data_IF_634916986119
#
_entry.id   IF_634916986119
#
_cell.length_a   1.000
_cell.length_b   1.000
_cell.length_c   1.000
_cell.angle_alpha   90.00
_cell.angle_beta   90.00
_cell.angle_gamma   90.00
#
_symmetry.space_group_name_H-M   'P 1'
#
loop_
_entity.id
_entity.type
_entity.pdbx_description
1 polymer ?
#
# COMPACT_ATOMS: atom_id res chain seq x y z
N UNK A 1 -28.09 -18.80 -15.36
CA UNK A 1 -27.01 -18.09 -15.40
C UNK A 1 -27.06 -17.08 -14.26
N UNK A 2 -26.14 -17.16 -13.68
CA UNK A 2 -25.91 -15.65 -12.64
C UNK A 2 -25.15 -14.92 -13.15
N UNK A 3 -25.17 -13.76 -13.71
CA UNK A 3 -24.37 -12.34 -13.90
C UNK A 3 -23.28 -12.17 -13.29
N UNK A 4 -22.28 -12.47 -13.14
CA UNK A 4 -21.04 -12.29 -12.28
C UNK A 4 -21.19 -10.69 -12.73
N UNK A 5 -21.34 -10.08 -11.67
CA UNK A 5 -21.40 -8.91 -11.27
C UNK A 5 -20.19 -8.42 -11.79
N UNK A 6 -19.48 -7.24 -12.59
CA UNK A 6 -18.28 -6.89 -12.90
C UNK A 6 -17.90 -6.26 -11.93
N UNK A 7 -16.81 -6.55 -11.43
CA UNK A 7 -15.90 -5.80 -10.65
C UNK A 7 -15.53 -4.35 -11.22
N UNK A 8 -15.98 -3.25 -10.54
CA UNK A 8 -15.61 -2.04 -10.43
C UNK A 8 -13.52 -1.78 -10.38
N UNK A 9 -12.91 -1.07 -11.42
CA UNK A 9 -11.21 -0.69 -11.28
C UNK A 9 -11.50 0.40 -11.43
N UNK A 10 -10.33 0.92 -11.26
CA UNK A 10 -9.94 2.87 -12.10
C UNK A 10 -9.92 2.90 -10.85
N UNK A 11 -8.47 3.73 -10.58
CA UNK A 11 -8.24 5.18 -9.12
C UNK A 11 -7.68 6.15 -9.63
N UNK A 12 -8.57 7.43 -9.47
CA UNK A 12 -8.39 8.79 -10.16
C UNK A 12 -7.72 9.38 -8.96
N UNK A 13 -8.21 9.05 -7.48
CA UNK A 13 -7.55 9.70 -6.04
C UNK A 13 -7.67 8.65 -5.56
N UNK A 14 -6.45 8.20 -4.32
CA UNK A 14 -6.50 7.35 -3.10
C UNK A 14 -7.37 8.35 -1.97
N UNK A 15 -8.22 9.24 -2.22
CA UNK A 15 -9.20 9.92 -1.68
C UNK A 15 -10.67 9.50 -1.78
N UNK A 16 -11.57 9.79 -1.35
CA UNK A 16 -13.22 9.31 -1.66
C UNK A 16 -13.78 8.36 -1.06
N UNK A 17 -14.50 7.34 -0.78
CA UNK A 17 -15.05 6.00 -0.53
C UNK A 17 -14.26 4.89 -1.17
N UNK A 18 -14.06 4.10 -0.65
CA UNK A 18 -13.07 2.92 -1.03
C UNK A 18 -14.26 1.73 -0.79
N UNK A 19 -14.28 1.02 -2.26
CA UNK A 19 -15.70 0.33 -2.62
C UNK A 19 -15.17 -0.96 -2.99
N UNK A 20 -14.04 -0.88 -3.63
CA UNK A 20 -13.33 -2.80 -4.36
C UNK A 20 -11.87 -2.64 -3.87
N UNK A 21 -11.49 -3.81 -2.84
CA UNK A 21 -10.11 -4.48 -2.98
C UNK A 21 -10.07 -5.62 -2.87
N UNK A 22 -8.41 -5.37 -3.52
CA UNK A 22 -8.17 -7.14 -3.94
C UNK A 22 -7.07 -6.94 -2.73
N UNK A 23 -7.21 -8.34 -2.13
CA UNK A 23 -6.70 -9.09 -0.81
C UNK A 23 -6.00 -10.04 -1.51
N UNK A 24 -4.69 -10.35 -0.78
CA UNK A 24 -3.98 -11.98 -0.97
C UNK A 24 -4.08 -12.81 0.09
N UNK A 25 -5.15 -14.05 0.03
CA UNK A 25 -4.95 -14.77 0.48
C UNK A 25 -4.17 -15.56 1.88
N UNK A 26 -3.68 -15.22 3.20
CA UNK A 26 -3.05 -15.74 3.29
C UNK A 26 -2.63 -17.18 3.93
N UNK A 27 -2.95 -18.36 3.19
CA UNK A 27 -3.14 -19.43 3.64
C UNK A 27 -1.60 -19.93 3.43
N UNK A 28 -0.51 -19.35 2.92
CA UNK A 28 0.34 -19.76 2.88
C UNK A 28 1.76 -18.25 3.31
N UNK A 29 1.53 -17.55 3.80
CA UNK A 29 1.67 -16.50 4.58
C UNK A 29 2.85 -17.09 5.72
N UNK A 30 4.03 -16.83 5.51
CA UNK A 30 5.06 -17.10 7.08
C UNK A 30 6.06 -15.96 6.59
N UNK A 31 6.67 -15.66 7.92
CA UNK A 31 7.96 -14.77 7.72
C UNK A 31 9.32 -15.60 7.09
N UNK A 32 9.74 -14.87 5.90
CA UNK A 32 11.00 -15.21 5.13
C UNK A 32 12.54 -14.93 5.61
N UNK A 33 13.47 -15.41 5.52
CA UNK A 33 14.74 -15.11 5.91
C UNK A 33 15.09 -13.67 5.77
N UNK A 34 15.62 -12.93 6.81
CA UNK A 34 16.59 -11.88 6.55
C UNK A 34 16.58 -11.14 5.43
N UNK A 35 17.25 -11.69 4.42
CA UNK A 35 17.37 -10.99 3.19
C UNK A 35 16.51 -10.84 2.16
N UNK A 36 15.35 -11.02 2.60
CA UNK A 36 13.87 -10.82 1.66
C UNK A 36 12.96 -9.55 2.47
N UNK A 37 13.52 -9.19 3.78
CA UNK A 37 12.61 -8.54 4.91
C UNK A 37 13.64 -7.41 4.77
N UNK A 38 12.82 -5.86 5.16
CA UNK A 38 13.73 -4.95 5.15
C UNK A 38 14.58 -4.93 7.05
N UNK A 39 15.66 -4.13 6.67
CA UNK A 39 16.78 -4.43 8.03
C UNK A 39 15.77 -3.86 9.69
N UNK A 40 14.93 -3.13 8.80
CA UNK A 40 14.49 -2.77 10.34
C UNK A 40 12.95 -3.52 10.94
N UNK A 41 12.43 -4.06 9.76
CA UNK A 41 11.70 -5.51 10.24
C UNK A 41 12.37 -6.32 10.90
N UNK A 42 13.59 -6.68 10.59
CA UNK A 42 14.45 -7.59 11.20
C UNK A 42 14.86 -7.15 12.59
N UNK A 43 15.24 -5.72 12.58
CA UNK A 43 15.47 -5.62 13.58
C UNK A 43 14.96 -5.42 14.83
N UNK A 44 12.96 -5.21 14.61
CA UNK A 44 11.92 -4.99 15.09
C UNK A 44 11.58 -6.57 15.94
N UNK A 45 12.02 -7.57 14.97
CA UNK A 45 11.91 -8.98 15.34
C UNK A 45 12.79 -9.87 16.23
N UNK A 46 13.84 -9.28 16.15
CA UNK A 46 15.02 -9.90 17.03
C UNK A 46 14.45 -9.92 18.34
N UNK A 47 14.57 -8.44 19.47
CA UNK A 47 15.05 -8.63 20.80
C UNK A 47 13.82 -9.17 21.27
N UNK A 48 12.24 -9.22 20.42
CA UNK A 48 11.23 -9.50 20.98
C UNK A 48 11.03 -11.50 20.85
N UNK A 49 11.84 -11.72 20.58
CA UNK A 49 11.74 -13.59 20.56
C UNK A 49 10.29 -14.31 19.36
N UNK A 50 10.08 -13.26 18.91
CA UNK A 50 8.41 -13.59 18.34
C UNK A 50 8.29 -14.77 17.26
N UNK A 51 7.68 -15.46 17.61
CA UNK A 51 7.76 -16.72 16.79
C UNK A 51 6.28 -16.35 16.06
N UNK A 52 6.12 -16.76 14.82
CA UNK A 52 4.87 -16.82 13.72
C UNK A 52 4.30 -17.99 13.50
N UNK A 53 3.05 -17.32 13.93
CA UNK A 53 2.05 -18.21 14.62
C UNK A 53 1.07 -18.37 13.37
N UNK A 54 0.50 -19.12 12.79
CA UNK A 54 -0.40 -19.40 11.62
C UNK A 54 -1.88 -18.84 11.76
N UNK A 55 -2.60 -19.87 12.96
CA UNK A 55 -3.85 -19.62 13.34
C UNK A 55 -3.93 -17.71 13.91
N UNK A 56 -2.58 -16.90 14.76
CA UNK A 56 -3.03 -16.09 14.68
C UNK A 56 -3.01 -15.14 13.61
N UNK A 57 -2.17 -15.45 12.78
CA UNK A 57 -2.16 -14.90 11.33
C UNK A 57 -3.42 -14.47 10.46
N UNK A 58 -3.99 -15.89 10.40
CA UNK A 58 -5.23 -16.03 10.03
C UNK A 58 -6.17 -15.02 10.61
N UNK A 59 -6.35 -15.25 11.93
CA UNK A 59 -7.28 -14.49 13.12
C UNK A 59 -7.38 -12.88 12.49
N UNK A 60 -5.96 -12.52 12.66
CA UNK A 60 -5.53 -11.08 12.38
C UNK A 60 -6.10 -10.45 10.74
N UNK A 61 -5.90 -11.69 9.96
CA UNK A 61 -6.21 -11.52 8.35
C UNK A 61 -7.68 -11.31 8.34
N UNK A 62 -8.35 -12.33 9.17
CA UNK A 62 -10.06 -12.02 9.02
C UNK A 62 -10.70 -11.12 9.78
N UNK A 63 -9.51 -10.25 10.87
CA UNK A 63 -10.20 -9.26 11.75
C UNK A 63 -10.29 -7.62 10.65
N UNK A 64 -9.02 -8.20 9.52
CA UNK A 64 -9.07 -7.08 9.16
C UNK A 64 -10.20 -6.70 7.52
N UNK A 65 -10.28 -8.23 7.19
CA UNK A 65 -11.38 -8.36 5.86
C UNK A 65 -12.92 -7.72 7.22
N UNK A 66 -13.26 -7.98 8.22
CA UNK A 66 -14.07 -7.39 8.80
C UNK A 66 -14.51 -6.19 8.41
N UNK A 67 -13.96 -5.60 8.73
CA UNK A 67 -13.09 -3.72 8.98
C UNK A 67 -14.11 -3.53 7.52
N UNK A 68 -13.28 -4.17 6.35
CA UNK A 68 -13.80 -3.80 5.04
C UNK A 68 -14.87 -3.60 4.78
N UNK A 69 -15.85 -4.94 5.14
CA UNK A 69 -17.22 -5.36 5.01
C UNK A 69 -18.17 -4.84 5.96
N UNK A 70 -17.54 -4.24 6.98
CA UNK A 70 -18.41 -3.72 8.01
C UNK A 70 -18.71 -2.22 7.49
N UNK A 71 -17.10 -1.59 6.73
CA UNK A 71 -17.33 0.01 6.20
C UNK A 71 -17.98 -0.49 4.61
N UNK A 72 -18.84 -1.49 4.31
CA UNK A 72 -19.16 -1.45 2.88
C UNK A 72 -18.00 -2.22 1.88
N UNK A 73 -17.23 -2.42 2.13
CA UNK A 73 -15.80 -2.38 1.33
C UNK A 73 -16.03 -4.02 0.54
N UNK A 74 -16.21 -4.24 -0.58
CA UNK A 74 -15.73 -5.73 -1.14
C UNK A 74 -15.09 -6.14 -1.64
N UNK A 75 -14.81 -7.25 -0.72
CA UNK A 75 -13.01 -8.02 -0.87
C UNK A 75 -12.89 -8.94 -1.68
N UNK A 76 -12.38 -8.77 -2.39
CA UNK A 76 -11.71 -9.66 -3.33
C UNK A 76 -10.49 -10.34 -3.29
N UNK A 77 -10.20 -11.85 -3.75
CA UNK A 77 -8.85 -12.39 -3.35
C UNK A 77 -8.01 -12.94 -4.52
N UNK A 78 -7.04 -12.86 -4.72
CA UNK A 78 -5.92 -13.37 -4.99
C UNK A 78 -5.56 -14.64 -4.37
N UNK A 79 -5.52 -15.83 -5.50
CA UNK A 79 -5.18 -17.15 -4.36
C UNK A 79 -3.91 -17.02 -3.98
N UNK A 80 -3.78 -18.15 -2.76
CA UNK A 80 -1.86 -18.27 -2.36
C UNK A 80 -1.46 -18.84 -3.13
N UNK A 81 -0.09 -19.06 -2.87
CA UNK A 81 0.73 -20.06 -3.49
C UNK A 81 1.93 -20.78 -2.33
N UNK A 82 2.01 -21.07 -2.62
CA UNK A 82 2.77 -22.29 -1.58
C UNK A 82 4.24 -21.60 -1.80
N UNK A 83 4.84 -21.26 -2.93
CA UNK A 83 6.21 -20.20 -3.73
C UNK A 83 6.22 -19.39 -3.38
N UNK A 84 5.00 -18.27 -2.83
CA UNK A 84 5.19 -17.16 -2.27
C UNK A 84 4.71 -16.44 -1.26
N UNK A 85 5.41 -16.84 -0.30
CA UNK A 85 4.75 -16.52 0.94
C UNK A 85 4.56 -15.49 1.33
N UNK A 86 4.89 -14.31 0.63
CA UNK A 86 4.29 -12.41 0.73
C UNK A 86 3.59 -12.10 -0.11
N UNK A 87 3.06 -12.77 -1.00
CA UNK A 87 1.92 -12.61 -2.11
C UNK A 87 0.40 -11.88 -1.33
N UNK A 88 0.55 -11.94 -0.10
CA UNK A 88 -0.53 -11.58 0.98
C UNK A 88 -0.31 -9.70 0.83
N UNK A 89 0.86 -9.20 0.55
CA UNK A 89 0.97 -7.78 0.43
C UNK A 89 0.91 -7.22 -1.13
N UNK A 90 -0.31 -7.32 -1.39
CA UNK A 90 -0.80 -7.10 -3.10
C UNK A 90 -0.88 -6.03 -3.37
N UNK A 91 -0.68 -4.91 -2.24
CA UNK A 91 0.18 -3.53 -2.87
C UNK A 91 1.19 -3.87 -3.47
N UNK A 92 2.51 -4.17 -3.44
CA UNK A 92 3.65 -3.96 -4.02
C UNK A 92 4.03 -4.87 -5.18
N UNK A 93 2.77 -5.39 -5.38
CA UNK A 93 2.87 -6.11 -7.17
C UNK A 93 2.39 -5.59 -8.29
N UNK A 94 1.42 -4.90 -7.68
CA UNK A 94 0.74 -3.90 -8.81
C UNK A 94 0.51 -2.54 -8.17
N UNK A 95 -0.27 -1.49 -9.22
CA UNK A 95 -0.86 -0.38 -8.54
C UNK A 95 -2.14 -0.05 -9.83
N UNK A 96 -3.22 0.27 -9.19
CA UNK A 96 -4.32 0.45 -9.79
C UNK A 96 -4.48 2.16 -10.73
N UNK A 97 -4.51 2.34 -11.68
CA UNK A 97 -4.34 3.74 -12.42
C UNK A 97 -5.84 3.69 -13.18
N UNK A 98 -6.51 4.87 -13.88
CA UNK A 98 -7.70 4.94 -14.55
C UNK A 98 -7.91 4.57 -15.33
N UNK A 99 -6.46 3.83 -16.29
CA UNK A 99 -6.41 3.15 -17.57
C UNK A 99 -6.43 1.59 -17.40
N UNK A 100 -6.37 1.05 -16.23
CA UNK A 100 -6.14 -0.02 -15.65
C UNK A 100 -5.07 0.00 -14.47
N UNK A 101 -4.92 -1.55 -15.01
CA UNK A 101 -3.10 -2.47 -14.06
C UNK A 101 -2.25 -1.86 -14.54
N UNK A 102 -0.93 -1.39 -13.29
CA UNK A 102 0.33 -1.98 -14.16
C UNK A 102 0.47 -2.95 -13.32
N UNK A 103 1.13 -3.81 -13.67
CA UNK A 103 2.18 -4.76 -12.93
C UNK A 103 3.86 -4.15 -12.66
N UNK A 104 3.38 -4.48 -11.30
CA UNK A 104 5.04 -4.32 -10.60
C UNK A 104 6.26 -5.42 -10.99
N UNK A 105 7.27 -5.02 -10.81
CA UNK A 105 8.89 -5.92 -10.87
C UNK A 105 9.55 -5.89 -9.94
N UNK A 106 9.17 -6.88 -8.78
CA UNK A 106 9.58 -6.38 -7.86
C UNK A 106 10.98 -7.41 -7.41
N UNK A 107 11.86 -6.59 -6.90
CA UNK A 107 13.62 -6.76 -6.58
C UNK A 107 13.94 -7.62 -6.02
N UNK A 108 12.92 -8.10 -4.68
CA UNK A 108 13.36 -9.23 -3.68
C UNK A 108 13.07 -10.36 -4.30
N UNK A 109 13.98 -10.94 -4.27
CA UNK A 109 14.08 -12.37 -5.19
C UNK A 109 12.96 -13.35 -4.61
N UNK A 110 12.42 -13.71 -3.55
CA UNK A 110 11.32 -14.62 -3.16
C UNK A 110 9.88 -13.66 -3.46
N UNK A 111 9.86 -12.76 -3.93
CA UNK A 111 8.45 -11.88 -4.44
C UNK A 111 8.09 -11.62 -5.81
N UNK A 112 9.38 -11.78 -6.69
CA UNK A 112 9.77 -11.55 -8.28
C UNK A 112 8.52 -12.41 -8.72
N UNK A 113 8.10 -13.55 -8.13
CA UNK A 113 7.09 -14.33 -9.07
C UNK A 113 5.19 -13.53 -8.07
N UNK A 114 5.50 -12.60 -7.37
CA UNK A 114 3.80 -12.22 -6.83
C UNK A 114 3.17 -11.65 -7.71
N UNK A 115 3.86 -10.67 -9.10
CA UNK A 115 2.89 -10.85 -10.64
C UNK A 115 2.34 -11.95 -11.18
N UNK A 116 2.61 -13.25 -10.76
CA UNK A 116 1.70 -14.38 -11.39
C UNK A 116 0.41 -14.32 -10.45
N UNK A 117 0.28 -14.85 -9.28
CA UNK A 117 -0.97 -14.96 -8.83
C UNK A 117 -2.22 -13.28 -9.19
N UNK A 118 -1.25 -12.46 -9.15
CA UNK A 118 -1.92 -10.74 -9.44
C UNK A 118 -2.63 -10.56 -10.82
N UNK A 119 -1.36 -11.05 -11.93
CA UNK A 119 -1.74 -11.09 -13.35
C UNK A 119 -2.86 -11.98 -13.59
N UNK A 120 -3.18 -13.49 -12.76
CA UNK A 120 -3.88 -14.54 -13.20
C UNK A 120 -5.81 -13.66 -12.73
N UNK A 121 -5.61 -12.97 -11.20
CA UNK A 121 -7.08 -12.28 -10.64
C UNK A 121 -6.85 -11.62 -11.67
N UNK A 122 -6.26 -10.34 -12.44
CA UNK A 122 -7.23 -9.41 -13.03
C UNK A 122 -7.65 -9.81 -14.71
N UNK A 123 -6.88 -10.86 -15.25
CA UNK A 123 -7.74 -11.70 -16.34
C UNK A 123 -8.83 -12.40 -15.84
N UNK A 124 -8.67 -13.62 -14.86
CA UNK A 124 -9.93 -13.63 -14.28
C UNK A 124 -10.95 -12.70 -14.21
N UNK A 125 -11.20 -11.55 -13.32
CA UNK A 125 -11.98 -10.29 -13.20
C UNK A 125 -12.65 -9.60 -14.59
N UNK A 126 -11.44 -9.81 -15.43
CA UNK A 126 -11.56 -8.49 -16.78
C UNK A 126 -11.38 -7.31 -16.83
N UNK A 127 -10.38 -6.79 -15.94
CA UNK A 127 -9.30 -6.03 -15.77
C UNK A 127 -8.30 -5.43 -16.56
N UNK A 128 -8.46 -4.84 -17.59
CA UNK A 128 -7.37 -4.29 -18.07
C UNK A 128 -6.15 -4.26 -17.52
N UNK A 129 -5.12 -5.08 -17.72
CA UNK A 129 -3.45 -4.93 -17.79
C UNK A 129 -3.13 -3.37 -18.79
N UNK A 130 -3.02 -2.12 -17.77
CA UNK A 130 -2.61 -1.78 -18.75
C UNK A 130 -1.11 -1.00 -18.94
N UNK A 131 -0.17 -1.70 -17.78
CA UNK A 131 1.05 -1.74 -18.74
C UNK A 131 1.89 -2.47 -17.59
N UNK A 132 3.37 -3.12 -18.06
CA UNK A 132 3.99 -3.76 -16.83
C UNK A 132 5.69 -3.31 -16.65
N UNK A 133 6.17 -2.78 -15.67
CA UNK A 133 7.14 -2.80 -15.23
C UNK A 133 8.27 -3.11 -15.70
N UNK A 134 9.09 -2.39 -16.88
CA UNK A 134 10.16 -3.35 -17.62
C UNK A 134 11.45 -2.66 -17.57
N UNK A 135 11.44 -1.25 -16.84
CA UNK A 135 13.24 -0.53 -16.53
C UNK A 135 12.90 -0.76 -15.37
N UNK A 136 13.82 -1.80 -15.23
CA UNK A 136 14.17 -2.25 -13.72
C UNK A 136 13.29 -2.70 -12.69
N UNK A 137 13.06 -1.94 -11.52
CA UNK A 137 11.99 -2.30 -10.58
C UNK A 137 11.12 -0.94 -9.88
N UNK A 138 9.97 -1.38 -9.85
CA UNK A 138 9.10 -0.35 -9.04
C UNK A 138 8.47 -0.87 -8.75
N UNK A 139 8.02 -0.93 -7.34
CA UNK A 139 6.77 -1.61 -6.69
C UNK A 139 5.79 -0.88 -6.06
N UNK A 140 4.46 -1.47 -5.95
CA UNK A 140 2.82 -0.13 -5.99
C UNK A 140 2.94 0.42 -5.02
N UNK A 141 3.49 0.10 -3.66
CA UNK A 141 3.76 0.90 -2.48
C UNK A 141 4.52 2.41 -2.82
N UNK A 142 5.36 2.47 -3.86
CA UNK A 142 5.83 3.88 -4.15
C UNK A 142 5.32 4.25 -4.95
N UNK A 143 3.87 3.81 -5.33
CA UNK A 143 3.04 4.76 -6.40
C UNK A 143 1.54 5.17 -5.37
N UNK A 144 2.07 6.75 -5.21
CA UNK A 144 1.09 7.43 -4.19
C UNK A 144 -0.29 8.58 -5.35
N UNK A 145 -1.17 8.50 -5.70
CA UNK A 145 -2.11 9.31 -6.09
C UNK A 145 -2.49 10.73 -5.30
N UNK A 146 -2.04 12.09 -5.29
CA UNK A 146 -2.08 12.89 -4.15
C UNK A 146 -3.29 13.45 -4.97
N UNK A 147 -3.81 13.43 -6.06
CA UNK A 147 -5.03 14.46 -6.42
C UNK A 147 -5.26 13.46 -7.88
N UNK A 148 -6.45 13.79 -8.57
CA UNK A 148 -6.57 13.97 -10.09
C UNK A 148 -5.62 14.24 -10.86
N UNK A 149 -5.03 13.53 -11.83
CA UNK A 149 -4.03 14.42 -12.50
C UNK A 149 -2.09 14.58 -11.97
N UNK A 150 -2.07 14.08 -10.34
CA UNK A 150 -0.90 14.16 -9.56
C UNK A 150 -0.47 13.19 -9.02
N UNK A 151 0.53 12.65 -8.85
CA UNK A 151 1.25 11.52 -8.63
C UNK A 151 2.09 12.06 -7.69
N UNK A 152 2.79 11.31 -6.64
CA UNK A 152 4.23 11.19 -5.96
C UNK A 152 4.47 10.02 -6.14
N UNK A 153 5.77 9.38 -6.75
CA UNK A 153 6.47 8.67 -6.79
C UNK A 153 7.94 8.45 -6.22
N UNK A 154 7.85 6.97 -5.44
CA UNK A 154 9.14 6.76 -4.25
C UNK A 154 9.60 6.29 -4.59
N UNK A 155 11.44 6.04 -4.58
CA UNK A 155 12.16 5.12 -5.02
C UNK A 155 13.13 5.31 -3.40
N UNK A 156 13.93 4.13 -3.55
CA UNK A 156 14.53 3.71 -1.77
C UNK A 156 16.01 3.51 -3.06
N UNK A 157 15.94 2.26 -3.85
CA UNK A 157 17.33 1.76 -4.30
C UNK A 157 16.97 0.36 -3.87
N UNK A 158 15.93 -0.05 -2.89
CA UNK A 158 16.42 -1.21 -2.73
C UNK A 158 15.01 -2.29 -3.01
N UNK A 159 13.84 -1.60 -3.25
CA UNK A 159 12.80 -2.03 -4.00
C UNK A 159 12.47 -1.31 -4.89
N UNK A 160 11.93 -0.11 -5.05
CA UNK A 160 11.78 0.78 -6.56
C UNK A 160 13.27 1.48 -6.70
N UNK A 161 13.70 1.63 -7.97
CA UNK A 161 14.78 2.32 -8.05
C UNK A 161 14.10 3.45 -8.87
N UNK A 162 15.49 4.37 -8.92
CA UNK A 162 15.08 5.59 -9.82
C UNK A 162 14.76 5.68 -11.28
N UNK A 163 15.28 4.40 -11.66
CA UNK A 163 14.61 3.89 -13.25
C UNK A 163 13.64 3.97 -13.31
N UNK A 164 13.01 2.60 -12.40
CA UNK A 164 11.58 2.37 -12.54
C UNK A 164 10.53 3.38 -12.16
N UNK A 165 10.90 4.25 -11.23
CA UNK A 165 10.15 5.31 -11.56
C UNK A 165 10.04 6.47 -12.26
N UNK A 166 11.35 6.23 -13.39
CA UNK A 166 11.37 7.37 -14.35
C UNK A 166 10.24 7.11 -15.45
N UNK A 167 10.36 5.63 -15.80
CA UNK A 167 9.19 4.41 -16.63
C UNK A 167 7.53 5.07 -16.43
N UNK A 168 7.65 5.07 -14.88
CA UNK A 168 6.05 5.38 -14.36
C UNK A 168 6.07 6.94 -14.73
N UNK A 169 7.02 7.84 -14.12
CA UNK A 169 6.58 9.42 -14.75
C UNK A 169 6.05 9.36 -16.36
N UNK A 170 7.33 8.92 -17.03
CA UNK A 170 7.34 9.13 -18.13
C UNK A 170 5.42 8.60 -18.88
N UNK A 171 4.78 7.65 -17.98
CA UNK A 171 3.19 7.18 -18.62
C UNK A 171 2.52 7.98 -18.07
N UNK A 172 2.83 8.51 -16.69
CA UNK A 172 2.10 10.08 -16.55
C UNK A 172 2.04 11.02 -17.38
N UNK A 173 3.27 11.57 -17.73
CA UNK A 173 3.30 12.51 -18.55
C UNK A 173 2.71 12.19 -19.96
N UNK A 174 2.77 11.04 -20.64
CA UNK A 174 1.78 10.31 -21.86
C UNK A 174 0.30 11.20 -21.18
N UNK A 175 -0.21 10.71 -20.45
CA UNK A 175 -1.62 10.76 -19.71
C UNK A 175 -1.68 12.10 -19.50
N UNK A 176 -0.62 12.71 -19.57
CA UNK A 176 -1.68 14.24 -19.06
C UNK A 176 -1.57 14.32 -17.58
N UNK A 177 -1.16 13.23 -16.68
CA UNK A 177 -0.66 13.58 -15.38
C UNK A 177 0.80 14.32 -15.01
N UNK A 178 0.90 14.72 -13.93
CA UNK A 178 2.31 15.38 -13.37
C UNK A 178 2.50 14.02 -12.69
N UNK A 179 3.46 13.88 -12.59
CA UNK A 179 4.58 12.98 -11.67
C UNK A 179 5.48 13.27 -10.92
N UNK A 180 5.67 13.50 -9.59
CA UNK A 180 6.90 14.23 -9.13
C UNK A 180 7.65 12.69 -8.14
N UNK A 181 9.25 12.48 -8.36
CA UNK A 181 9.85 11.58 -8.13
C UNK A 181 10.47 11.88 -7.14
N UNK A 182 10.64 11.30 -5.92
CA UNK A 182 11.06 11.51 -4.50
C UNK A 182 11.89 10.13 -4.23
N UNK A 183 13.41 10.30 -3.57
CA UNK A 183 13.94 9.41 -2.80
C UNK A 183 13.58 9.27 -1.38
N UNK A 184 13.19 7.84 -0.68
CA UNK A 184 12.73 7.94 0.31
C UNK A 184 14.38 6.99 1.02
N UNK A 185 14.70 6.84 2.79
CA UNK A 185 15.09 6.23 3.02
C UNK A 185 14.86 4.49 2.95
N UNK A 186 15.84 3.81 2.48
CA UNK A 186 15.68 2.57 2.40
C UNK A 186 15.17 1.76 3.49
N UNK A 187 14.96 1.87 4.88
CA UNK A 187 14.42 1.55 6.17
C UNK A 187 12.91 1.68 5.86
N UNK A 188 11.79 2.85 5.43
CA UNK A 188 10.76 2.77 5.00
C UNK A 188 9.83 1.77 4.02
N UNK A 189 10.98 0.99 3.05
CA UNK A 189 10.46 0.90 2.26
C UNK A 189 9.89 1.12 1.00
N UNK A 190 8.80 1.84 1.27
CA UNK A 190 7.88 2.39 0.33
C UNK A 190 7.46 3.45 1.04
N UNK A 191 7.10 4.32 -0.22
CA UNK A 191 6.44 6.00 -0.10
C UNK A 191 5.09 5.83 0.63
N UNK A 192 4.23 4.82 0.32
CA UNK A 192 3.19 4.53 1.39
C UNK A 192 3.34 4.06 2.65
N UNK A 193 4.68 4.19 3.11
CA UNK A 193 4.81 4.31 4.71
C UNK A 193 5.41 5.84 5.14
N UNK A 194 5.28 6.96 4.08
CA UNK A 194 5.67 8.07 4.48
C UNK A 194 4.79 9.19 4.08
N UNK A 195 3.96 8.78 3.42
CA UNK A 195 2.59 9.44 2.87
C UNK A 195 1.53 8.91 2.30
N UNK A 196 0.48 9.15 2.86
CA UNK A 196 -0.65 8.84 2.95
C UNK A 196 -1.73 9.55 2.60
N UNK A 197 -2.37 9.83 1.40
CA UNK A 197 -3.84 10.75 1.43
C UNK A 197 -5.22 9.88 1.92
N UNK A 198 -5.56 10.65 2.87
CA UNK A 198 -6.68 10.54 3.84
C UNK A 198 -7.91 11.27 3.45
N UNK A 199 -8.05 11.98 3.16
CA UNK A 199 -8.98 13.00 2.33
C UNK A 199 -8.70 13.64 1.51
N UNK A 200 -9.37 14.68 0.48
CA UNK A 200 -9.33 15.02 -0.21
C UNK A 200 -8.52 16.62 -0.16
N UNK A 201 -6.86 16.90 -0.02
CA UNK A 201 -5.88 18.44 0.59
C UNK A 201 -5.63 17.79 1.42
N UNK A 202 -5.66 16.46 2.42
CA UNK A 202 -4.92 15.93 3.85
C UNK A 202 -4.52 14.88 3.57
N UNK A 203 -3.45 14.66 4.20
CA UNK A 203 -2.31 13.55 4.07
C UNK A 203 -1.82 13.10 5.48
N UNK A 204 -1.16 12.39 5.90
CA UNK A 204 -0.73 11.83 6.79
C UNK A 204 0.91 11.37 6.22
N UNK A 205 2.00 12.43 7.28
CA UNK A 205 2.99 12.58 6.53
C UNK A 205 4.12 12.31 6.86
N UNK A 206 5.50 11.71 7.02
CA UNK A 206 6.91 11.60 7.85
C UNK A 206 7.40 12.62 7.30
N UNK A 207 7.30 13.51 7.37
CA UNK A 207 8.68 14.99 7.14
C UNK A 207 10.04 14.94 7.29
N UNK A 208 10.33 14.57 8.45
CA UNK A 208 11.56 13.67 8.66
C UNK A 208 12.23 12.58 7.53
N UNK A 209 11.07 11.99 7.19
CA UNK A 209 11.71 11.12 6.03
C UNK A 209 11.96 11.38 4.33
N UNK A 210 11.29 12.90 4.70
CA UNK A 210 11.47 13.36 3.30
C UNK A 210 12.71 14.43 2.76
N UNK A 211 13.04 14.80 1.65
CA UNK A 211 13.72 15.88 1.44
C UNK A 211 12.81 17.64 1.38
N UNK A 212 13.46 18.21 1.54
CA UNK A 212 12.63 20.09 2.39
C UNK A 212 12.06 20.01 0.59
N UNK A 213 13.01 19.91 -0.60
CA UNK A 213 11.81 20.26 -2.15
C UNK A 213 11.03 19.41 -2.02
N UNK A 214 10.43 18.13 -1.39
CA UNK A 214 9.57 17.62 -1.50
C UNK A 214 8.26 18.07 -0.57
N UNK A 215 8.50 18.38 0.58
CA UNK A 215 7.55 19.53 1.54
C UNK A 215 7.09 20.35 0.65
N UNK A 216 8.25 21.37 0.02
CA UNK A 216 7.88 22.24 -0.43
C UNK A 216 6.35 21.96 -1.74
N UNK A 217 6.87 20.92 -2.16
CA UNK A 217 5.96 20.28 -3.23
C UNK A 217 4.85 20.30 -2.58
N UNK A 218 4.56 19.48 -1.67
CA UNK A 218 3.21 19.29 -1.12
C UNK A 218 2.52 20.34 -0.98
N UNK A 219 3.30 21.50 -0.13
CA UNK A 219 2.56 22.68 -0.19
C UNK A 219 2.07 23.36 -1.68
N UNK A 220 2.83 23.36 -2.56
CA UNK A 220 2.82 23.84 -3.76
C UNK A 220 1.32 22.99 -4.02
N UNK A 221 1.17 21.95 -4.01
CA UNK A 221 -0.18 21.01 -4.13
C UNK A 221 -1.10 21.30 -3.33
N UNK A 222 -1.37 22.13 -2.25
CA UNK A 222 -2.17 22.43 -1.43
C UNK A 222 -2.55 21.18 -0.36
N UNK A 223 -1.26 20.54 -0.12
CA UNK A 223 -1.96 19.21 0.76
C UNK A 223 -1.65 19.68 2.37
N UNK A 224 -3.13 19.73 3.56
CA UNK A 224 -2.78 19.81 4.31
C UNK A 224 -1.85 18.51 5.42
N UNK A 225 -1.10 18.84 5.92
CA UNK A 225 -0.43 17.47 6.69
C UNK A 225 -0.68 17.00 8.13
N UNK A 226 -0.96 16.22 8.59
CA UNK A 226 -0.76 15.44 9.73
C UNK A 226 0.85 14.56 10.06
N UNK A 227 1.47 14.85 10.70
CA UNK A 227 2.41 14.79 10.73
C UNK A 227 2.77 13.58 11.75
N UNK A 228 3.75 12.81 11.51
CA UNK A 228 4.25 11.50 11.84
C UNK A 228 5.20 11.53 12.10
N UNK A 229 5.93 11.18 13.56
CA UNK A 229 7.01 11.01 14.08
C UNK A 229 8.10 9.76 13.12
N UNK A 230 9.05 10.67 12.89
CA UNK A 230 9.92 9.39 12.34
C UNK A 230 10.07 7.69 13.29
N UNK A 231 9.95 7.91 14.26
CA UNK A 231 10.04 6.66 15.29
C UNK A 231 8.50 5.87 15.20
N UNK A 232 7.43 6.60 14.51
CA UNK A 232 6.29 6.33 14.67
C UNK A 232 5.77 5.61 13.22
N UNK A 233 6.62 6.29 12.27
CA UNK A 233 6.81 5.98 11.09
C UNK A 233 7.55 4.60 10.50
N UNK A 234 8.45 4.63 11.28
CA UNK A 234 9.61 3.26 11.42
C UNK A 234 8.77 1.96 11.87
N UNK A 235 7.67 2.17 12.80
CA UNK A 235 6.92 0.92 12.92
C UNK A 235 5.55 0.76 12.08
N UNK A 236 5.30 1.51 11.11
CA UNK A 236 4.82 1.06 9.94
C UNK A 236 3.72 2.44 10.72
N UNK A 237 3.67 3.25 11.00
CA UNK A 237 2.75 4.33 11.69
C UNK A 237 1.98 4.87 10.32
N UNK A 238 2.33 5.43 9.20
CA UNK A 238 1.56 5.61 8.16
C UNK A 238 1.15 4.52 7.52
N UNK A 239 1.24 3.58 7.63
CA UNK A 239 0.97 2.18 6.76
C UNK A 239 -0.39 1.99 7.44
N UNK A 240 -1.61 2.68 6.80
CA UNK A 240 -2.75 2.52 6.97
C UNK A 240 -3.60 3.18 5.72
N UNK A 241 -4.94 2.64 5.80
CA UNK A 241 -5.75 2.73 4.60
C UNK A 241 -7.12 3.83 4.55
N UNK A 242 -7.00 4.48 4.32
CA UNK A 242 -8.66 5.57 4.31
C UNK A 242 -9.14 4.95 3.49
N UNK A 243 -10.94 4.24 4.31
CA UNK A 243 -12.00 4.23 3.77
C UNK A 243 -12.69 4.92 3.46
N UNK A 244 -12.57 6.66 3.14
CA UNK A 244 -13.42 7.39 3.07
C UNK A 244 -14.16 7.88 3.75
N UNK A 245 -14.89 9.06 3.60
CA UNK A 245 -16.19 9.69 5.07
C UNK A 245 -15.12 9.54 6.18
N UNK A 246 -13.85 10.63 6.76
CA UNK A 246 -13.48 10.28 7.86
C UNK A 246 -12.99 8.86 8.64
N UNK A 247 -12.69 7.98 7.80
CA UNK A 247 -13.09 6.40 8.27
C UNK A 247 -11.72 5.95 8.07
N UNK A 248 -11.00 5.32 8.66
CA UNK A 248 -9.06 4.80 8.47
C UNK A 248 -9.34 3.22 9.12
N UNK A 249 -8.65 2.49 8.35
CA UNK A 249 -8.22 1.18 8.99
C UNK A 249 -6.74 1.51 9.13
N UNK A 250 -6.12 1.07 10.59
CA UNK A 250 -4.79 1.13 11.15
C UNK A 250 -4.39 -0.06 11.84
N UNK A 251 -3.61 0.24 12.37
CA UNK A 251 -2.89 -0.91 13.64
C UNK A 251 -3.40 -0.80 14.52
N UNK A 252 -3.70 -1.60 15.58
CA UNK A 252 -3.55 -1.48 17.34
C UNK A 252 -2.58 -1.06 17.70
N UNK A 253 -1.32 -1.26 17.26
CA UNK A 253 0.53 -0.91 17.99
C UNK A 253 0.32 0.72 17.61
N UNK A 254 -0.54 1.62 16.59
CA UNK A 254 0.18 2.73 16.26
C UNK A 254 -0.73 3.42 17.16
N UNK A 255 -0.45 3.96 18.82
CA UNK A 255 -1.07 4.28 19.97
C UNK A 255 -1.27 5.48 18.99
N UNK A 256 -0.19 6.39 18.73
CA UNK A 256 0.47 7.88 18.81
C UNK A 256 -0.70 8.18 17.58
N UNK A 257 -0.19 8.19 16.68
CA UNK A 257 -0.83 8.00 15.24
C UNK A 257 -2.83 7.58 15.10
N UNK A 258 -3.31 6.32 15.95
CA UNK A 258 -4.94 6.79 16.02
C UNK A 258 -4.98 7.54 16.79
N UNK A 259 -4.33 7.93 18.15
CA UNK A 259 -4.78 9.05 18.71
C UNK A 259 -4.92 10.30 17.65
N UNK A 260 -3.80 11.05 17.23
CA UNK A 260 -3.89 12.07 16.56
C UNK A 260 -4.84 11.94 15.28
N UNK A 261 -5.44 10.84 14.89
CA UNK A 261 -6.33 10.97 13.35
C UNK A 261 -7.55 10.71 14.05
N UNK A 262 -7.54 10.42 15.76
CA UNK A 262 -9.04 10.36 16.19
C UNK A 262 -9.05 11.91 16.50
N UNK A 263 -8.40 12.81 17.07
CA UNK A 263 -8.26 14.46 17.53
C UNK A 263 -9.08 15.01 15.99
N UNK A 264 -8.55 14.60 14.72
CA UNK A 264 -8.50 14.90 14.09
C UNK A 264 -10.47 14.65 13.15
N UNK A 265 -10.82 14.28 14.26
CA UNK A 265 -12.08 13.89 13.78
C UNK A 265 -12.75 12.72 13.15
N UNK A 266 -11.49 11.29 12.79
CA UNK A 266 -11.21 10.22 12.41
C UNK A 266 -12.44 9.20 13.52
N UNK A 267 -12.42 8.28 12.22
CA UNK A 267 -13.49 7.14 12.85
C UNK A 267 -12.30 5.78 12.66
N UNK A 268 -11.06 5.28 13.50
CA UNK A 268 -10.30 4.73 13.47
C UNK A 268 -10.53 3.25 13.66
N UNK A 269 -10.73 2.62 12.83
CA UNK A 269 -10.59 1.08 12.79
C UNK A 269 -9.40 0.71 13.27
N UNK A 270 -8.69 0.15 14.37
CA UNK A 270 -7.89 -0.14 14.86
C UNK A 270 -7.94 -1.90 15.04
N UNK A 271 -6.91 -2.56 14.34
CA UNK A 271 -6.62 -4.48 14.20
C UNK A 271 -5.35 -4.43 14.80
N UNK A 272 -5.81 -5.71 15.29
CA UNK A 272 -4.24 -6.44 15.88
C UNK A 272 -3.38 -6.72 14.21
N UNK A 273 -2.58 -6.50 13.77
CA UNK A 273 -1.71 -6.88 12.52
C UNK A 273 0.01 -7.47 13.10
N UNK A 274 0.55 -7.88 14.09
CA UNK A 274 1.52 -7.98 14.23
C UNK A 274 2.24 -9.40 13.44
N UNK A 275 1.20 -10.24 13.44
CA UNK A 275 1.77 -11.35 12.92
C UNK A 275 2.30 -11.00 11.37
N UNK A 276 1.73 -9.87 10.42
CA UNK A 276 1.56 -8.83 9.04
C UNK A 276 3.17 -7.91 9.05
N UNK A 277 3.14 -7.22 10.12
CA UNK A 277 3.67 -6.53 10.73
C UNK A 277 5.35 -6.63 11.21
N UNK A 278 5.65 -8.26 11.47
CA UNK A 278 6.95 -8.59 11.86
C UNK A 278 7.20 -9.52 10.47
N UNK A 279 6.04 -9.73 9.34
CA UNK A 279 6.79 -10.31 8.13
C UNK A 279 6.77 -9.34 7.06
N UNK A 280 6.95 -7.60 7.70
CA UNK A 280 7.48 -6.81 6.73
C UNK A 280 6.45 -5.82 5.96
N UNK A 281 5.20 -5.93 6.42
CA UNK A 281 4.16 -4.91 5.82
C UNK A 281 2.88 -4.68 6.82
N UNK A 282 2.26 -3.84 7.12
CA UNK A 282 0.90 -3.76 7.80
C UNK A 282 -0.48 -3.57 6.88
N UNK A 283 -1.49 -2.53 7.22
CA UNK A 283 -3.11 -3.08 6.60
C UNK A 283 -2.69 -2.63 4.98
N UNK A 284 -2.20 -1.09 4.87
CA UNK A 284 -1.85 -1.38 4.02
C UNK A 284 -1.29 -1.83 2.58
N UNK A 285 -0.20 -2.14 3.15
CA UNK A 285 0.38 -3.33 2.00
C UNK A 285 -0.02 -4.42 1.64
N UNK A 286 -1.06 -4.92 2.88
CA UNK A 286 -1.93 -5.90 2.09
C UNK A 286 -3.76 -5.48 1.44
N UNK A 287 -3.45 -4.39 1.34
CA UNK A 287 -4.94 -3.80 0.76
C UNK A 287 -4.35 -3.05 -0.89
N UNK A 288 -4.32 -3.98 -1.91
CA UNK A 288 -4.59 -3.03 -3.20
C UNK A 288 -6.37 -2.66 -3.45
N UNK A 289 -6.24 -1.31 -3.32
CA UNK A 289 -7.34 -0.41 -4.03
C UNK A 289 -7.57 -0.84 -5.36
N UNK A 290 -8.68 -1.41 -5.83
CA UNK A 290 -9.61 -1.72 -7.41
C UNK A 290 -10.25 -0.60 -7.16
N UNK A 291 -11.20 0.22 -6.66
CA UNK A 291 -12.07 1.20 -6.94
C UNK A 291 -12.21 2.10 -5.53
N UNK A 292 -12.49 3.12 -6.03
CA UNK A 292 -12.92 3.87 -4.97
C UNK A 292 -14.16 5.04 -5.72
N UNK A 293 -15.56 5.59 -5.01
CA UNK A 293 -16.40 6.48 -5.70
C UNK A 293 -15.38 7.68 -5.30
N UNK A 294 -15.72 8.92 -6.27
CA UNK A 294 -14.57 10.14 -5.93
C UNK A 294 -15.28 10.65 -4.73
N UNK A 295 -14.43 11.85 -4.08
CA UNK A 295 -15.04 12.84 -2.89
C UNK A 295 -15.66 13.76 -3.99
#
# INVERSE_FOLDING_TARGET
MNSSQKIPWGIQAQTGVLTDVLLGKPDHFRWVPLNSISAVTFANQQPMNYRFDKDTAMRQHQRMVEVYKQNGVRCHFAESDEGLPSSVFTRDSSFMTPWGAVIASIQTPPRRRDYAVISAFYRSAEIPIWKWITADHFEGGDFVIIKPGVTLLGWSGDRSTRNGAEQVAKWMDEMGWEAFIVPIPPQFVHMDAVVVMLEKGLALVCEDALPAYAIDWLDKQEIRRIPVSYRDCVKLGGNLVSLGNHRVLSMAHNLNVNAQLKAEGFEVYAVEYEMFTLGGGGVHCSCHELHREPD
#
